data_IF_834196566069
#
_entry.id   IF_834196566069
#
_cell.length_a   1.000
_cell.length_b   1.000
_cell.length_c   1.000
_cell.angle_alpha   90.00
_cell.angle_beta   90.00
_cell.angle_gamma   90.00
#
_symmetry.space_group_name_H-M   'P 1'
#
loop_
_entity.id
_entity.type
_entity.pdbx_description
1 polymer ?
#
# COMPACT_ATOMS: atom_id res chain seq x y z
N UNK A 1 -14.42 -34.09 10.69
CA UNK A 1 -12.97 -34.96 10.43
C UNK A 1 -12.49 -34.89 9.18
N UNK A 2 -13.16 -33.96 8.16
CA UNK A 2 -11.91 -33.37 6.75
C UNK A 2 -10.84 -32.70 6.93
N UNK A 3 -10.20 -31.87 8.21
CA UNK A 3 -9.37 -31.17 8.67
C UNK A 3 -8.33 -32.43 8.52
N UNK A 4 -8.33 -34.05 9.62
CA UNK A 4 -7.63 -34.51 9.73
C UNK A 4 -6.82 -35.94 8.38
N UNK A 5 -8.01 -36.01 7.60
CA UNK A 5 -7.33 -36.28 6.48
C UNK A 5 -6.65 -35.87 5.41
N UNK A 6 -7.09 -33.90 5.36
CA UNK A 6 -6.56 -32.72 4.71
C UNK A 6 -4.71 -32.84 5.33
N UNK A 7 -4.61 -32.70 6.69
CA UNK A 7 -3.45 -32.80 7.71
C UNK A 7 -2.58 -33.99 6.83
N UNK A 8 -2.77 -35.19 6.81
CA UNK A 8 -2.31 -36.29 7.02
C UNK A 8 -1.96 -36.53 5.03
N UNK A 9 -3.23 -35.92 4.67
CA UNK A 9 -2.15 -35.97 2.91
C UNK A 9 -0.98 -35.02 2.54
N UNK A 10 -1.19 -33.78 3.23
CA UNK A 10 -0.27 -33.06 3.19
C UNK A 10 1.48 -33.32 3.61
N UNK A 11 1.53 -33.95 4.93
CA UNK A 11 2.31 -34.79 5.75
C UNK A 11 2.90 -35.57 4.48
N UNK A 12 2.17 -36.78 4.08
CA UNK A 12 2.78 -37.78 3.01
C UNK A 12 3.68 -36.92 2.19
N UNK A 13 2.91 -36.26 1.15
CA UNK A 13 3.17 -35.06 0.41
C UNK A 13 4.69 -34.42 0.40
N UNK A 14 4.50 -33.70 1.72
CA UNK A 14 5.70 -33.15 2.34
C UNK A 14 7.34 -34.16 2.80
N UNK A 15 6.89 -35.51 3.27
CA UNK A 15 7.78 -36.49 3.27
C UNK A 15 8.16 -37.31 2.42
N UNK A 16 6.90 -37.18 1.22
CA UNK A 16 7.49 -37.83 -0.10
C UNK A 16 8.86 -37.15 -0.96
N UNK A 17 8.39 -35.89 -0.70
CA UNK A 17 9.13 -34.38 -1.56
C UNK A 17 10.93 -34.63 -0.85
N UNK A 18 10.73 -34.77 0.82
CA UNK A 18 11.76 -34.48 1.26
C UNK A 18 12.74 -35.79 0.55
N UNK A 19 12.04 -37.01 0.74
CA UNK A 19 12.75 -37.82 0.16
C UNK A 19 13.38 -37.98 -0.94
N UNK A 20 12.68 -37.50 -2.30
CA UNK A 20 12.94 -37.35 -3.14
C UNK A 20 13.97 -36.16 -3.84
N UNK A 21 14.26 -35.37 -3.25
CA UNK A 21 15.46 -34.16 -2.65
C UNK A 21 16.38 -34.62 -2.07
N UNK A 22 16.34 -35.44 -1.43
CA UNK A 22 17.37 -36.40 -1.01
C UNK A 22 17.96 -37.30 -1.83
N UNK A 23 17.16 -38.05 -2.46
CA UNK A 23 17.51 -38.69 -3.69
C UNK A 23 18.45 -37.75 -4.83
N UNK A 24 17.77 -36.66 -5.16
CA UNK A 24 18.31 -36.08 -6.02
C UNK A 24 19.56 -35.55 -5.72
N UNK A 25 19.77 -35.24 -4.36
CA UNK A 25 20.96 -34.76 -3.73
C UNK A 25 22.46 -35.88 -4.14
N UNK A 26 21.86 -37.40 -3.41
CA UNK A 26 22.69 -38.43 -3.43
C UNK A 26 22.96 -38.44 -4.94
N UNK A 27 22.45 -38.73 -6.29
CA UNK A 27 22.23 -39.56 -7.60
C UNK A 27 23.40 -38.05 -7.99
N UNK A 28 23.28 -36.88 -8.23
CA UNK A 28 24.02 -35.51 -8.02
C UNK A 28 25.29 -35.68 -7.43
N UNK A 29 25.47 -35.87 -6.58
CA UNK A 29 26.73 -36.28 -5.41
C UNK A 29 27.55 -37.81 -6.03
N UNK A 30 26.87 -38.70 -6.56
CA UNK A 30 27.62 -39.68 -7.31
C UNK A 30 28.18 -39.30 -8.63
N UNK A 31 27.25 -38.73 -9.43
CA UNK A 31 27.57 -37.79 -10.84
C UNK A 31 28.29 -37.35 -11.00
N UNK A 32 28.63 -35.96 -9.83
CA UNK A 32 29.64 -34.80 -10.43
C UNK A 32 29.59 -33.72 -9.09
N UNK A 33 30.25 -35.15 -7.69
CA UNK A 33 30.72 -34.61 -6.43
C UNK A 33 30.24 -33.27 -6.22
N UNK A 34 30.50 -33.06 -5.41
CA UNK A 34 29.88 -31.75 -4.33
C UNK A 34 29.25 -30.74 -5.35
N UNK A 35 29.56 -30.22 -6.82
CA UNK A 35 28.89 -29.87 -7.46
C UNK A 35 27.73 -30.30 -7.88
N UNK A 36 27.75 -31.69 -7.96
CA UNK A 36 26.30 -32.21 -8.51
C UNK A 36 25.41 -32.31 -7.11
N UNK A 37 25.72 -32.66 -5.92
CA UNK A 37 24.69 -32.05 -4.70
C UNK A 37 24.45 -31.30 -4.92
N UNK A 38 24.82 -30.08 -4.95
CA UNK A 38 24.38 -28.68 -5.28
C UNK A 38 23.06 -28.58 -6.46
N UNK A 39 23.39 -29.19 -7.61
CA UNK A 39 22.78 -29.16 -8.50
C UNK A 39 21.17 -29.78 -7.92
N UNK A 40 21.39 -31.19 -7.60
CA UNK A 40 20.78 -32.11 -6.99
C UNK A 40 19.34 -31.34 -6.38
N UNK A 41 19.98 -30.45 -5.52
CA UNK A 41 19.49 -29.59 -4.64
C UNK A 41 18.69 -28.66 -4.84
N UNK A 42 19.12 -27.80 -6.10
CA UNK A 42 18.83 -26.49 -6.35
C UNK A 42 17.36 -27.41 -7.11
N UNK A 43 17.72 -28.10 -8.15
CA UNK A 43 16.24 -28.93 -9.08
C UNK A 43 15.31 -28.83 -8.19
N UNK A 44 15.53 -29.25 -6.90
CA UNK A 44 13.67 -29.43 -6.05
C UNK A 44 13.44 -28.04 -4.82
N UNK A 45 14.57 -27.68 -4.67
CA UNK A 45 14.75 -26.47 -3.47
C UNK A 45 14.93 -25.01 -4.33
N UNK A 46 15.61 -25.21 -4.85
CA UNK A 46 16.28 -23.57 -4.93
C UNK A 46 15.73 -23.06 -6.49
N UNK A 47 14.59 -23.55 -7.35
CA UNK A 47 13.86 -22.85 -7.85
C UNK A 47 12.77 -21.82 -7.33
N UNK A 48 12.54 -21.88 -6.43
CA UNK A 48 11.76 -21.09 -5.65
C UNK A 48 12.55 -19.88 -4.89
N UNK A 49 13.44 -19.62 -4.29
CA UNK A 49 14.59 -18.72 -4.46
C UNK A 49 14.58 -17.95 -5.33
N UNK A 50 15.11 -18.16 -6.20
CA UNK A 50 15.65 -17.92 -7.31
C UNK A 50 14.18 -16.93 -8.39
N UNK A 51 13.26 -17.42 -8.31
CA UNK A 51 11.91 -17.08 -8.79
C UNK A 51 11.15 -15.65 -7.71
N UNK A 52 11.43 -16.14 -6.42
CA UNK A 52 11.17 -14.59 -5.20
C UNK A 52 12.53 -13.63 -5.37
N UNK A 53 13.41 -13.97 -5.47
CA UNK A 53 14.45 -13.19 -6.00
C UNK A 53 14.31 -12.31 -6.99
N UNK A 54 13.90 -13.06 -8.06
CA UNK A 54 13.59 -12.21 -9.40
C UNK A 54 11.83 -11.43 -9.12
N UNK A 55 11.13 -11.77 -8.81
CA UNK A 55 10.01 -11.26 -8.55
C UNK A 55 9.70 -9.97 -7.97
N UNK A 56 10.80 -9.96 -6.26
CA UNK A 56 11.10 -9.11 -5.55
C UNK A 56 12.29 -7.87 -6.26
N UNK A 57 12.63 -8.10 -6.82
CA UNK A 57 13.64 -7.38 -7.90
C UNK A 57 12.88 -6.53 -9.29
N UNK A 58 11.70 -7.46 -9.69
CA UNK A 58 10.62 -6.66 -10.71
C UNK A 58 9.98 -5.47 -9.94
N UNK A 59 9.46 -6.14 -8.80
CA UNK A 59 8.11 -5.18 -7.94
C UNK A 59 9.72 -3.93 -7.86
N UNK A 60 10.31 -4.49 -7.13
CA UNK A 60 10.76 -3.20 -6.41
C UNK A 60 11.33 -1.95 -7.68
N UNK A 61 11.77 -2.63 -8.45
CA UNK A 61 12.03 -1.82 -9.64
C UNK A 61 10.70 -0.98 -9.72
N UNK A 62 9.59 -1.16 -10.10
CA UNK A 62 8.22 -0.90 -10.87
C UNK A 62 7.93 -0.29 -10.01
N UNK A 63 7.65 -0.49 -8.37
CA UNK A 63 7.50 0.23 -7.59
C UNK A 63 7.85 1.76 -7.38
N UNK A 64 9.21 1.39 -7.43
CA UNK A 64 10.39 2.37 -7.20
C UNK A 64 10.36 3.50 -8.81
N UNK A 65 9.62 2.80 -9.37
CA UNK A 65 9.65 3.76 -11.00
C UNK A 65 8.58 4.93 -10.82
N UNK A 66 7.06 3.88 -10.09
CA UNK A 66 6.18 4.37 -10.06
C UNK A 66 6.09 5.66 -9.08
N UNK A 67 6.91 5.61 -7.83
CA UNK A 67 6.81 6.56 -6.79
C UNK A 67 7.85 7.43 -7.41
N UNK A 68 8.47 7.37 -8.13
CA UNK A 68 9.15 8.22 -8.86
C UNK A 68 8.50 9.56 -10.25
N UNK A 69 7.88 8.46 -10.76
CA UNK A 69 7.44 9.38 -11.79
C UNK A 69 6.21 9.51 -11.59
N UNK A 70 4.95 9.12 -11.27
CA UNK A 70 3.67 9.05 -11.04
C UNK A 70 3.07 9.69 -9.56
N UNK A 71 3.82 9.27 -8.53
CA UNK A 71 4.09 9.49 -7.16
C UNK A 71 4.28 10.87 -6.95
N UNK A 72 3.87 11.18 -5.59
CA UNK A 72 4.26 12.58 -4.88
C UNK A 72 3.17 13.84 -4.79
N UNK A 73 3.30 14.82 -3.98
CA UNK A 73 2.54 16.03 -3.76
C UNK A 73 2.53 16.93 -5.09
N UNK A 74 1.19 16.94 -5.26
CA UNK A 74 0.73 18.57 -6.34
C UNK A 74 0.27 19.37 -5.30
N UNK A 75 0.29 20.24 -4.96
CA UNK A 75 -0.10 21.45 -4.50
C UNK A 75 -0.52 22.42 -5.91
N UNK A 76 -1.53 22.49 -5.84
CA UNK A 76 -2.95 23.46 -6.54
C UNK A 76 -2.99 24.98 -6.48
N UNK A 77 -3.21 24.94 -5.02
CA UNK A 77 -3.43 25.84 -4.16
C UNK A 77 -2.85 26.13 -2.80
N UNK A 78 -1.59 27.25 -2.76
CA UNK A 78 -1.01 27.09 -1.66
C UNK A 78 -2.28 27.36 -0.05
N UNK A 79 -1.70 27.02 0.49
CA UNK A 79 -2.52 27.67 2.07
C UNK A 79 -2.46 28.74 2.03
N UNK A 80 -1.57 29.73 2.14
CA UNK A 80 -1.66 31.03 2.57
C UNK A 80 -2.50 31.61 1.34
N UNK A 81 -2.45 31.36 0.00
CA UNK A 81 -3.22 31.66 -1.34
C UNK A 81 -4.85 31.26 -0.89
N UNK A 82 -5.03 30.42 -0.48
CA UNK A 82 -6.30 29.91 -0.06
C UNK A 82 -6.96 30.14 1.29
N UNK A 83 -6.02 30.76 2.55
CA UNK A 83 -6.54 31.62 3.04
C UNK A 83 -7.07 33.22 2.79
N UNK A 84 -6.33 33.79 1.75
CA UNK A 84 -6.46 35.07 1.02
C UNK A 84 -7.88 35.14 0.23
N UNK A 85 -7.93 34.06 -0.31
CA UNK A 85 -9.17 33.66 -1.16
C UNK A 85 -11.00 33.56 -0.69
N UNK A 86 -10.47 32.78 0.68
CA UNK A 86 -11.89 32.40 1.91
C UNK A 86 -12.16 33.71 2.80
N UNK A 87 -10.46 34.43 2.70
CA UNK A 87 -10.86 35.57 4.18
C UNK A 87 -10.16 35.37 5.45
N UNK A 88 -10.37 36.17 5.74
CA UNK A 88 -9.52 35.98 7.69
C UNK A 88 -10.89 35.67 8.78
N UNK A 89 -12.09 36.22 7.75
CA UNK A 89 -13.48 35.65 8.97
C UNK A 89 -13.95 34.13 9.04
N UNK A 90 -13.83 33.85 7.57
CA UNK A 90 -14.18 32.26 7.09
C UNK A 90 -13.05 31.43 8.06
N UNK A 91 -11.66 31.98 7.84
CA UNK A 91 -10.17 31.13 8.00
C UNK A 91 -10.40 31.16 9.51
N UNK A 92 -10.96 31.74 10.54
CA UNK A 92 -11.46 31.89 12.00
C UNK A 92 -12.18 30.96 11.95
N UNK A 93 -13.05 30.48 11.55
CA UNK A 93 -13.80 29.14 11.49
C UNK A 93 -13.30 28.10 11.19
N UNK A 94 -12.62 27.89 10.89
CA UNK A 94 -11.81 26.86 10.31
C UNK A 94 -10.94 26.14 11.50
N UNK A 95 -11.12 25.36 12.50
CA UNK A 95 -10.76 24.78 13.65
C UNK A 95 -10.62 23.15 13.03
N UNK A 96 -9.53 22.70 13.19
CA UNK A 96 -9.59 21.17 12.99
C UNK A 96 -9.75 20.32 14.49
N UNK A 97 -11.20 19.97 14.29
CA UNK A 97 -11.18 18.95 15.42
C UNK A 97 -11.26 17.29 15.45
N UNK A 98 -9.83 16.87 15.67
CA UNK A 98 -9.66 15.65 15.39
C UNK A 98 -10.82 14.82 16.16
N UNK A 99 -11.56 15.06 16.98
CA UNK A 99 -12.82 14.33 17.93
C UNK A 99 -13.97 14.33 16.91
N UNK A 100 -13.93 15.27 16.09
CA UNK A 100 -14.68 15.66 15.35
C UNK A 100 -14.72 15.25 13.63
N UNK A 101 -13.63 14.69 13.43
CA UNK A 101 -13.72 14.31 12.22
C UNK A 101 -14.61 13.89 11.09
N UNK A 102 -15.64 14.27 10.84
CA UNK A 102 -16.85 13.29 10.39
C UNK A 102 -16.51 12.28 9.18
N UNK A 103 -16.69 11.12 9.25
CA UNK A 103 -16.46 10.35 8.12
C UNK A 103 -17.56 10.34 7.11
N UNK A 104 -17.29 10.85 5.67
CA UNK A 104 -18.10 11.39 4.25
C UNK A 104 -18.18 10.15 3.85
N UNK A 105 -19.56 10.22 3.23
CA UNK A 105 -20.15 8.60 2.84
C UNK A 105 -19.23 7.87 1.46
N UNK A 106 -19.19 7.20 1.14
CA UNK A 106 -18.26 6.58 0.09
C UNK A 106 -19.12 6.89 -1.21
N UNK A 107 -20.38 6.86 -0.82
CA UNK A 107 -20.88 7.62 -1.77
C UNK A 107 -21.11 8.81 -2.50
N UNK A 108 -20.37 9.57 -1.55
CA UNK A 108 -20.17 11.25 -1.99
C UNK A 108 -18.94 10.94 -3.04
N UNK A 109 -18.97 11.55 -4.20
CA UNK A 109 -18.29 11.13 -5.38
C UNK A 109 -17.56 12.54 -5.96
N UNK A 110 -16.34 12.45 -6.11
CA UNK A 110 -15.42 13.70 -6.36
C UNK A 110 -14.99 13.45 -7.80
N UNK A 111 -15.34 14.51 -9.11
CA UNK A 111 -14.59 13.98 -10.39
C UNK A 111 -13.90 14.62 -10.48
N UNK A 112 -12.19 14.75 -10.80
CA UNK A 112 -11.16 15.21 -11.30
C UNK A 112 -10.56 14.68 -12.32
N UNK A 113 -9.96 15.78 -13.42
CA UNK A 113 -9.19 14.72 -14.06
C UNK A 113 -10.10 13.60 -15.15
N UNK A 114 -10.84 13.77 -15.08
CA UNK A 114 -11.93 12.43 -15.66
C UNK A 114 -11.62 11.07 -14.35
N UNK A 115 -10.88 11.20 -13.29
CA UNK A 115 -11.26 10.01 -12.09
C UNK A 115 -12.39 10.18 -11.32
N UNK A 116 -13.27 9.28 -10.85
CA UNK A 116 -13.99 9.35 -9.68
C UNK A 116 -13.25 9.39 -8.06
N UNK A 117 -13.29 9.79 -7.62
CA UNK A 117 -12.76 9.72 -6.58
C UNK A 117 -14.11 9.92 -4.83
N UNK A 118 -13.79 9.02 -3.85
CA UNK A 118 -14.76 8.62 -2.83
C UNK A 118 -14.47 9.80 -1.85
N UNK A 119 -15.72 9.56 -1.08
CA UNK A 119 -15.30 10.66 0.07
C UNK A 119 -14.59 9.72 1.02
N UNK A 120 -13.87 10.16 2.07
CA UNK A 120 -13.37 9.63 2.89
C UNK A 120 -14.07 10.74 4.11
N UNK A 121 -12.90 11.86 4.74
CA UNK A 121 -13.56 12.57 6.06
C UNK A 121 -13.63 13.76 5.55
N UNK A 122 -14.59 14.32 6.48
CA UNK A 122 -14.30 15.97 6.70
C UNK A 122 -13.19 16.61 7.42
N UNK A 123 -12.57 17.57 6.97
CA UNK A 123 -10.86 17.88 7.53
C UNK A 123 -11.80 18.83 8.49
N UNK A 124 -12.63 19.60 7.97
CA UNK A 124 -13.53 20.86 8.56
C UNK A 124 -14.73 21.09 7.82
N UNK A 125 -15.28 22.02 8.23
CA UNK A 125 -16.60 22.29 7.78
C UNK A 125 -16.83 22.86 5.88
N UNK A 126 -15.65 22.79 5.52
CA UNK A 126 -15.30 23.44 3.88
C UNK A 126 -14.56 22.28 3.14
N UNK A 127 -13.87 21.51 4.43
CA UNK A 127 -12.70 20.62 3.11
C UNK A 127 -13.14 19.33 3.50
N UNK A 128 -13.61 18.43 2.59
CA UNK A 128 -13.61 17.37 2.29
C UNK A 128 -12.32 16.82 1.72
N UNK A 129 -12.02 15.71 1.88
CA UNK A 129 -10.97 14.51 1.46
C UNK A 129 -11.44 13.03 0.68
N UNK A 130 -10.52 13.24 -0.16
CA UNK A 130 -11.71 12.25 -1.55
C UNK A 130 -10.21 11.29 -1.40
N UNK A 131 -10.63 9.61 -1.85
CA UNK A 131 -9.50 9.28 -1.87
C UNK A 131 -9.95 8.08 -3.32
N UNK A 132 -9.13 7.98 -4.59
CA UNK A 132 -9.40 6.82 -5.34
C UNK A 132 -8.55 5.51 -4.70
N UNK A 133 -8.90 4.36 -4.62
CA UNK A 133 -8.06 3.41 -4.52
C UNK A 133 -8.56 2.03 -5.12
N UNK A 134 -7.06 1.56 -6.14
CA UNK A 134 -7.08 1.36 -7.58
C UNK A 134 -5.86 -0.21 -6.91
N UNK A 135 -6.55 -1.06 -7.44
CA UNK A 135 -5.51 -2.20 -7.41
C UNK A 135 -4.99 -2.14 -8.65
N UNK A 136 -3.79 -2.23 -9.00
CA UNK A 136 -3.03 -2.23 -10.22
C UNK A 136 -2.69 -4.54 -10.32
N UNK A 137 -1.97 -4.47 -11.36
CA UNK A 137 -1.44 -5.87 -11.55
C UNK A 137 -0.16 -5.83 -10.67
N UNK A 138 -0.13 -7.12 -10.51
CA UNK A 138 1.48 -7.55 -9.52
C UNK A 138 0.95 -7.16 -8.54
N UNK A 139 0.17 -7.31 -7.36
CA UNK A 139 -0.15 -6.69 -6.17
C UNK A 139 0.32 -5.62 -6.11
N UNK A 140 0.16 -4.62 -6.88
CA UNK A 140 0.46 -2.94 -6.47
C UNK A 140 -0.79 -2.33 -6.20
N UNK A 141 -0.92 -1.66 -5.28
CA UNK A 141 -2.11 -0.86 -4.81
C UNK A 141 -1.54 1.23 -5.28
N UNK A 142 -2.57 1.45 -5.86
CA UNK A 142 -2.24 3.23 -6.44
C UNK A 142 -3.82 3.49 -5.09
N UNK A 143 -2.55 4.60 -4.81
CA UNK A 143 -3.54 5.34 -3.67
C UNK A 143 -3.30 6.59 -4.35
N UNK A 144 -4.66 7.39 -4.70
CA UNK A 144 -5.32 8.87 -5.47
C UNK A 144 -5.80 9.68 -4.35
N UNK A 145 -5.13 10.71 -3.76
CA UNK A 145 -6.09 11.46 -2.46
C UNK A 145 -6.24 13.22 -3.29
N UNK A 146 -7.11 13.68 -2.81
CA UNK A 146 -7.40 14.95 -3.27
C UNK A 146 -8.12 15.01 -2.05
N UNK A 147 -7.55 16.56 -1.82
CA UNK A 147 -8.47 17.49 -0.22
C UNK A 147 -8.98 18.32 -1.71
N UNK A 148 -9.96 19.04 -0.92
CA UNK A 148 -11.32 19.63 -1.90
C UNK A 148 -12.03 20.74 -0.89
N UNK A 149 -11.94 21.85 -1.43
CA UNK A 149 -12.91 22.86 -1.10
C UNK A 149 -14.09 22.67 -1.55
N UNK A 150 -15.00 22.06 -1.15
CA UNK A 150 -16.37 21.66 -1.02
C UNK A 150 -17.20 23.00 -1.61
N UNK A 151 -17.02 23.60 -1.28
CA UNK A 151 -18.35 25.12 -1.53
C UNK A 151 -17.19 26.14 -2.61
N UNK A 152 -16.30 25.85 -3.10
CA UNK A 152 -15.27 26.49 -4.50
C UNK A 152 -15.94 25.33 -5.63
N UNK A 153 -15.24 24.20 -4.93
CA UNK A 153 -15.29 22.80 -5.93
C UNK A 153 -14.13 22.83 -6.09
N UNK A 154 -12.97 23.54 -5.63
CA UNK A 154 -11.71 23.42 -5.85
C UNK A 154 -11.03 22.52 -5.49
N UNK A 155 -9.79 21.77 -6.20
CA UNK A 155 -9.04 20.83 -5.81
C UNK A 155 -8.33 21.77 -5.02
N UNK A 156 -7.50 21.50 -3.93
CA UNK A 156 -6.16 22.91 -3.39
C UNK A 156 -5.25 21.58 -3.02
N UNK A 157 -4.61 20.46 -3.17
CA UNK A 157 -4.09 19.50 -3.41
C UNK A 157 -4.56 18.27 -3.97
N UNK A 158 -3.14 17.18 -4.27
CA UNK A 158 -3.63 15.74 -4.93
C UNK A 158 -2.25 15.48 -4.62
N UNK A 159 -2.37 14.01 -3.84
CA UNK A 159 -1.23 13.25 -3.58
C UNK A 159 -1.55 11.95 -3.86
N UNK A 160 -0.53 11.34 -4.92
CA UNK A 160 -0.41 10.20 -5.23
C UNK A 160 0.24 8.93 -4.63
N UNK A 161 0.44 8.16 -4.31
CA UNK A 161 1.09 6.81 -3.67
C UNK A 161 0.61 5.26 -4.41
N UNK A 162 1.67 4.58 -3.52
CA UNK A 162 1.85 3.10 -4.53
C UNK A 162 2.06 2.85 -2.94
N UNK A 163 1.53 1.33 -3.26
CA UNK A 163 2.14 0.22 -1.74
C UNK A 163 1.93 -0.93 -2.42
N UNK A 164 2.81 -2.33 -2.22
CA UNK A 164 2.25 -3.36 -2.23
C UNK A 164 1.19 -3.72 -1.00
N UNK A 165 0.95 -4.70 -1.83
CA UNK A 165 -0.36 -5.62 -0.65
C UNK A 165 0.64 -6.11 0.65
N UNK A 166 0.50 -6.33 1.33
CA UNK A 166 0.95 -6.91 2.51
C UNK A 166 0.11 -8.30 2.79
N UNK A 167 1.13 -9.29 2.76
CA UNK A 167 0.80 -10.69 2.69
C UNK A 167 0.00 -10.92 3.74
N UNK A 168 -1.33 -11.02 3.71
CA UNK A 168 -2.69 -11.04 5.12
C UNK A 168 -2.26 -12.79 5.06
N UNK A 169 -2.09 -13.23 6.42
CA UNK A 169 -2.33 -14.65 6.99
C UNK A 169 -3.46 -14.52 7.53
N UNK A 170 -4.63 -14.72 7.15
CA UNK A 170 -5.87 -14.68 8.00
C UNK A 170 -6.56 -15.87 7.84
N UNK A 171 -7.23 -16.32 8.98
CA UNK A 171 -6.93 -17.49 9.49
C UNK A 171 -7.35 -18.71 9.31
N UNK A 172 -8.42 -18.82 7.99
CA UNK A 172 -8.68 -20.04 7.05
C UNK A 172 -8.10 -20.15 5.58
N UNK A 173 -7.28 -19.24 4.73
CA UNK A 173 -7.07 -19.06 3.76
C UNK A 173 -5.70 -18.88 3.92
N UNK A 174 -4.48 -19.74 3.27
CA UNK A 174 -3.30 -19.03 2.70
C UNK A 174 -3.49 -18.45 1.70
N UNK A 175 -3.42 -16.95 0.95
CA UNK A 175 -3.29 -16.18 0.38
C UNK A 175 -1.81 -16.53 -0.42
N UNK A 176 -2.18 -16.32 -1.58
CA UNK A 176 -0.86 -16.96 -3.06
C UNK A 176 0.02 -16.26 -2.46
N UNK A 177 0.25 -15.11 -1.94
CA UNK A 177 1.58 -14.74 -1.12
C UNK A 177 1.78 -14.23 -0.10
N UNK A 178 1.31 -15.46 1.32
CA UNK A 178 1.38 -15.86 2.56
C UNK A 178 2.95 -15.92 2.54
N UNK A 179 3.01 -16.87 1.38
CA UNK A 179 4.53 -17.08 1.37
C UNK A 179 5.71 -16.74 1.13
N UNK A 180 5.46 -15.70 0.58
CA UNK A 180 6.14 -14.20 -0.10
C UNK A 180 6.54 -13.34 0.80
N UNK A 181 7.21 -13.69 2.32
CA UNK A 181 7.78 -12.97 3.75
C UNK A 181 8.24 -11.99 2.86
N UNK A 182 8.99 -12.20 1.97
CA UNK A 182 10.12 -10.73 1.49
C UNK A 182 8.77 -9.30 0.62
N UNK A 183 7.87 -9.87 0.48
CA UNK A 183 6.79 -8.21 0.08
C UNK A 183 7.18 -7.62 0.84
N UNK A 184 7.35 -7.92 2.13
CA UNK A 184 7.56 -6.99 3.49
C UNK A 184 8.84 -6.27 3.22
N UNK A 185 9.46 -6.36 2.84
CA UNK A 185 11.27 -5.91 2.32
C UNK A 185 10.98 -4.52 1.05
N UNK A 186 9.96 -4.58 0.35
CA UNK A 186 9.92 -3.84 -0.91
C UNK A 186 9.56 -2.38 -0.04
N UNK A 187 10.07 -1.17 -0.89
CA UNK A 187 10.21 0.16 -0.37
C UNK A 187 9.42 0.74 -1.58
N UNK A 188 8.51 0.75 -0.82
CA UNK A 188 7.18 1.92 -1.15
C UNK A 188 7.09 3.20 -1.10
N UNK A 189 6.29 3.92 -1.72
CA UNK A 189 5.74 4.64 -1.34
C UNK A 189 4.93 5.66 -0.70
N UNK A 190 3.85 4.18 0.19
CA UNK A 190 2.61 4.29 0.78
C UNK A 190 2.10 5.40 1.59
N UNK A 191 0.94 5.92 1.31
CA UNK A 191 0.96 7.06 2.26
C UNK A 191 0.39 6.91 3.53
N UNK A 192 -0.11 5.50 4.16
CA UNK A 192 0.06 5.50 5.43
C UNK A 192 1.93 4.78 6.42
N UNK A 193 2.66 5.00 5.70
CA UNK A 193 4.43 5.39 6.40
C UNK A 193 4.48 6.95 6.29
N UNK A 194 3.84 7.90 6.05
CA UNK A 194 3.95 8.76 6.32
C UNK A 194 3.05 9.68 7.16
N UNK A 195 1.97 9.40 7.79
CA UNK A 195 0.91 9.90 8.63
C UNK A 195 1.29 11.43 9.42
N UNK A 196 2.54 11.55 9.74
CA UNK A 196 3.00 12.94 9.90
C UNK A 196 2.80 13.67 8.83
N UNK A 197 3.22 13.61 7.77
CA UNK A 197 3.53 13.96 6.86
C UNK A 197 2.04 14.68 5.63
N UNK A 198 1.35 13.76 5.98
CA UNK A 198 0.01 14.31 5.58
C UNK A 198 -0.59 15.09 6.34
N UNK A 199 -1.39 14.50 7.72
CA UNK A 199 -1.87 15.60 8.50
C UNK A 199 -0.94 16.71 8.90
N UNK A 200 0.56 16.72 8.45
CA UNK A 200 1.27 18.04 9.09
C UNK A 200 0.64 19.27 7.35
N UNK A 201 0.86 18.27 6.65
CA UNK A 201 0.43 19.05 5.46
C UNK A 201 -1.27 19.65 5.63
N UNK A 202 -1.72 18.93 5.44
CA UNK A 202 -3.27 18.95 5.49
C UNK A 202 -3.48 19.95 6.78
N UNK A 203 -3.05 20.19 7.94
CA UNK A 203 -2.90 21.48 9.09
C UNK A 203 -2.32 22.16 8.73
N UNK A 204 -1.92 22.36 7.72
CA UNK A 204 -1.48 24.17 7.09
C UNK A 204 -2.81 24.43 6.61
N UNK A 205 -3.92 23.47 6.18
CA UNK A 205 -4.95 24.58 5.05
C UNK A 205 -6.01 24.37 6.78
N UNK A 206 -5.40 24.11 7.78
CA UNK A 206 -6.40 24.46 9.34
C UNK A 206 -5.86 25.70 9.86
N UNK A 207 -6.35 26.41 10.71
CA UNK A 207 -6.57 27.43 11.57
C UNK A 207 -6.21 26.71 12.96
N UNK A 208 -4.88 26.97 13.47
CA UNK A 208 -4.67 26.03 14.75
C UNK A 208 -4.31 27.29 15.37
N UNK A 209 -4.39 28.24 15.41
CA UNK A 209 -4.07 29.51 16.47
C UNK A 209 -5.38 29.48 17.28
N UNK A 210 -6.58 28.78 17.07
CA UNK A 210 -7.65 29.50 17.42
C UNK A 210 -7.64 28.45 19.09
N UNK A 211 -7.09 26.91 19.22
CA UNK A 211 -7.00 26.52 20.23
C UNK A 211 -5.94 26.91 20.99
N UNK A 212 -5.11 27.27 21.01
CA UNK A 212 -4.45 27.91 21.89
C UNK A 212 -4.91 29.16 22.61
N UNK A 213 -5.84 29.61 22.70
CA UNK A 213 -6.62 30.39 23.54
C UNK A 213 -7.63 29.69 24.56
N UNK A 214 -7.85 28.75 24.53
CA UNK A 214 -8.87 28.22 26.27
C UNK A 214 -8.21 27.91 27.40
#
# INVERSE_FOLDING_TARGET
MFGLAVIFVVFVLLISWIIVTLLAIRIGGKLWGTKGRWIGFMLFMGIWPFYWAGEYIYLQFMISHLCKTEGGLKVYVSPEEWRRQIGEEEWKQMYYDDDKALELSSDDKFIFQGKTFHGTYWLNSRLGAYIDKYRRRDSIFDDDYILVDTQTQQVLFRRRAFRIEEPLISGLGVSDNALKFWMSFIQDCHLGKLPVKIKYFENQYNNHDVRKGE
#
